data_IF_158743054723
#
_entry.id   IF_158743054723
#
_cell.length_a   1.000
_cell.length_b   1.000
_cell.length_c   1.000
_cell.angle_alpha   90.00
_cell.angle_beta   90.00
_cell.angle_gamma   90.00
#
_symmetry.space_group_name_H-M   'P 1'
#
loop_
_entity.id
_entity.type
_entity.pdbx_description
1 polymer ?
#
# COMPACT_ATOMS: atom_id res chain seq x y z
N UNK A 1 -48.63 -10.96 -3.09
CA UNK A 1 -47.98 -11.56 -2.12
C UNK A 1 -46.62 -12.34 -2.96
N UNK A 2 -46.82 -12.99 -3.53
CA UNK A 2 -45.88 -13.81 -4.14
C UNK A 2 -44.52 -12.99 -5.33
N UNK A 3 -45.24 -11.89 -5.73
CA UNK A 3 -44.48 -11.41 -6.65
C UNK A 3 -43.76 -10.07 -6.10
N UNK A 4 -44.39 -9.75 -4.50
CA UNK A 4 -43.72 -8.75 -3.79
C UNK A 4 -41.73 -9.71 -3.33
N UNK A 5 -42.20 -10.50 -2.96
CA UNK A 5 -40.96 -11.87 -2.60
C UNK A 5 -40.14 -11.58 -3.83
N UNK A 6 -40.51 -12.24 -4.98
CA UNK A 6 -39.05 -12.02 -5.78
C UNK A 6 -38.38 -11.17 -6.30
N UNK A 7 -39.28 -9.45 -6.07
CA UNK A 7 -38.67 -8.68 -6.64
C UNK A 7 -37.34 -8.27 -5.10
N UNK A 8 -37.75 -8.79 -4.14
CA UNK A 8 -36.80 -8.45 -2.48
C UNK A 8 -35.76 -9.46 -3.39
N UNK A 9 -35.71 -10.58 -3.72
CA UNK A 9 -34.67 -11.80 -3.70
C UNK A 9 -33.69 -11.13 -5.30
N UNK A 10 -34.42 -10.64 -5.95
CA UNK A 10 -33.63 -10.20 -6.82
C UNK A 10 -32.28 -8.88 -6.20
N UNK A 11 -33.55 -8.06 -6.01
CA UNK A 11 -32.48 -6.73 -5.30
C UNK A 11 -30.83 -7.36 -4.59
N UNK A 12 -31.17 -8.46 -3.57
CA UNK A 12 -29.98 -8.76 -2.47
C UNK A 12 -28.88 -9.77 -3.83
N UNK A 13 -29.52 -10.35 -4.64
CA UNK A 13 -28.54 -10.69 -6.27
C UNK A 13 -27.59 -9.88 -6.56
N UNK A 14 -27.93 -8.58 -6.57
CA UNK A 14 -27.22 -7.64 -7.10
C UNK A 14 -26.38 -6.92 -6.17
N UNK A 15 -26.53 -6.51 -4.86
CA UNK A 15 -25.69 -6.30 -4.00
C UNK A 15 -23.86 -6.88 -3.58
N UNK A 16 -24.06 -8.23 -4.50
CA UNK A 16 -22.88 -9.34 -4.42
C UNK A 16 -21.61 -8.42 -5.44
N UNK A 17 -21.90 -7.70 -6.34
CA UNK A 17 -21.08 -7.59 -6.95
C UNK A 17 -19.91 -6.09 -7.02
N UNK A 18 -20.50 -5.31 -5.59
CA UNK A 18 -19.55 -4.54 -4.98
C UNK A 18 -18.49 -5.28 -4.26
N UNK A 19 -17.13 -4.58 -4.81
CA UNK A 19 -15.61 -5.24 -4.44
C UNK A 19 -14.99 -6.86 -5.47
N UNK A 20 -15.91 -7.15 -6.13
CA UNK A 20 -15.66 -8.01 -6.76
C UNK A 20 -14.87 -8.14 -8.32
N UNK A 21 -13.61 -8.66 -8.34
CA UNK A 21 -13.27 -8.20 -9.67
C UNK A 21 -13.80 -7.67 -10.94
N UNK A 22 -14.93 -8.21 -11.15
CA UNK A 22 -15.52 -7.57 -12.21
C UNK A 22 -16.26 -6.64 -11.86
N UNK A 23 -16.96 -6.18 -10.82
CA UNK A 23 -17.76 -4.74 -10.35
C UNK A 23 -16.58 -3.81 -10.50
N UNK A 24 -14.57 -4.02 -9.44
CA UNK A 24 -14.00 -3.19 -10.13
C UNK A 24 -13.64 -2.62 -11.26
N UNK A 25 -13.64 -3.52 -12.33
CA UNK A 25 -13.61 -3.25 -13.76
C UNK A 25 -14.70 -2.53 -14.30
N UNK A 26 -15.84 -2.88 -13.89
CA UNK A 26 -17.00 -1.66 -14.46
C UNK A 26 -16.71 -0.46 -14.08
N UNK A 27 -16.63 0.11 -12.73
CA UNK A 27 -16.25 0.72 -11.99
C UNK A 27 -15.00 2.01 -12.12
N UNK A 28 -14.24 1.22 -13.31
CA UNK A 28 -12.69 1.32 -13.59
C UNK A 28 -11.61 1.82 -12.36
N UNK A 29 -12.26 1.06 -11.36
CA UNK A 29 -11.13 1.24 -10.02
C UNK A 29 -10.18 -0.01 -10.09
N UNK A 30 -8.84 0.13 -9.10
CA UNK A 30 -8.15 -0.52 -9.15
C UNK A 30 -7.83 -0.67 -7.25
N UNK A 31 -7.20 -1.53 -6.82
CA UNK A 31 -6.97 -1.72 -5.45
C UNK A 31 -5.80 -0.97 -5.48
N UNK A 32 -5.41 -0.57 -4.54
CA UNK A 32 -4.33 0.57 -3.67
C UNK A 32 -2.90 -0.72 -3.40
N UNK A 33 -1.88 -0.25 -4.09
CA UNK A 33 -0.51 -1.15 -4.29
C UNK A 33 0.63 -0.86 -2.96
N UNK A 34 1.08 -1.46 -2.44
CA UNK A 34 2.05 -1.22 -1.65
C UNK A 34 2.75 0.38 -1.82
N UNK A 35 3.53 0.59 -3.15
CA UNK A 35 3.48 2.10 -3.58
C UNK A 35 2.89 2.74 -3.49
N UNK A 36 1.31 2.84 -4.13
CA UNK A 36 0.24 3.83 -3.30
C UNK A 36 0.62 4.35 -1.75
N UNK A 37 0.73 3.28 -0.72
CA UNK A 37 0.73 3.29 0.22
C UNK A 37 2.34 4.18 0.84
N UNK A 38 3.19 3.77 0.15
CA UNK A 38 4.87 4.12 0.26
C UNK A 38 4.60 5.89 -0.13
N UNK A 39 4.03 5.72 -1.79
CA UNK A 39 3.86 7.08 -1.94
C UNK A 39 3.11 8.16 -0.94
N UNK A 40 2.05 7.43 -0.27
CA UNK A 40 1.20 8.81 0.71
C UNK A 40 2.13 9.41 1.68
N UNK A 41 3.04 8.71 2.00
CA UNK A 41 4.06 9.05 3.26
C UNK A 41 5.01 10.64 2.68
N UNK A 42 4.94 10.83 1.37
CA UNK A 42 6.32 11.69 0.86
C UNK A 42 5.12 13.01 1.32
N UNK A 43 5.77 13.56 1.83
CA UNK A 43 5.32 15.50 2.37
C UNK A 43 5.01 15.09 3.90
N UNK A 44 4.94 13.92 4.06
CA UNK A 44 4.57 14.06 5.73
C UNK A 44 5.76 13.90 6.90
N UNK A 45 5.58 14.09 8.07
CA UNK A 45 6.64 14.33 9.08
C UNK A 45 7.33 12.81 9.18
N UNK A 46 8.19 12.95 9.75
CA UNK A 46 9.19 11.28 10.13
C UNK A 46 8.07 11.02 11.26
N UNK A 47 8.16 11.97 12.40
CA UNK A 47 7.29 11.86 13.26
C UNK A 47 5.48 11.29 12.99
N UNK A 48 5.31 11.18 12.20
CA UNK A 48 3.77 10.73 12.00
C UNK A 48 3.92 9.51 11.27
N UNK A 49 5.13 9.00 10.98
CA UNK A 49 5.27 7.93 10.21
C UNK A 49 5.69 6.56 11.28
N UNK A 50 6.65 7.50 12.32
CA UNK A 50 7.17 6.82 13.66
C UNK A 50 6.47 6.04 14.28
N UNK A 51 5.10 7.32 14.63
CA UNK A 51 4.29 7.28 15.12
C UNK A 51 3.38 6.29 14.87
N UNK A 52 3.05 6.00 13.81
CA UNK A 52 1.83 5.21 12.91
C UNK A 52 2.31 3.57 12.50
N UNK A 53 4.01 3.94 12.43
CA UNK A 53 4.48 2.36 11.89
C UNK A 53 5.35 1.70 13.02
N UNK A 54 5.69 2.56 13.90
CA UNK A 54 6.61 2.55 14.94
C UNK A 54 8.56 2.60 14.78
N UNK A 55 9.28 2.30 15.15
CA UNK A 55 10.89 2.89 14.96
C UNK A 55 10.96 2.09 13.61
N UNK A 56 12.06 2.24 13.35
CA UNK A 56 12.89 1.68 12.24
C UNK A 56 13.49 0.86 12.04
N UNK A 57 14.00 -0.47 11.60
CA UNK A 57 14.29 -1.28 11.75
C UNK A 57 15.91 -0.54 11.85
N UNK A 58 15.97 0.33 10.29
CA UNK A 58 17.42 0.56 10.26
C UNK A 58 17.79 2.15 10.01
N UNK A 59 18.53 2.56 10.31
CA UNK A 59 18.75 3.95 9.84
C UNK A 59 20.13 4.76 9.95
N UNK A 60 20.52 5.64 8.87
CA UNK A 60 22.07 6.17 8.07
C UNK A 60 21.42 7.70 8.11
N UNK A 61 22.04 8.36 8.74
CA UNK A 61 22.53 9.84 8.53
C UNK A 61 23.38 10.19 7.44
N UNK A 62 22.70 11.07 6.51
CA UNK A 62 23.69 11.39 5.64
C UNK A 62 24.74 12.47 6.16
N UNK A 63 25.95 13.07 5.05
CA UNK A 63 26.75 13.78 5.10
C UNK A 63 25.64 15.23 5.06
N UNK A 64 25.09 15.36 4.49
CA UNK A 64 23.88 16.20 4.27
C UNK A 64 23.13 16.75 5.59
N UNK A 65 23.11 15.85 6.61
CA UNK A 65 22.39 16.19 7.66
C UNK A 65 21.08 15.19 7.43
N UNK A 66 20.45 14.98 6.35
CA UNK A 66 19.10 13.92 6.16
C UNK A 66 19.51 12.62 6.24
N UNK A 67 18.14 11.75 6.10
CA UNK A 67 18.49 10.34 6.98
C UNK A 67 17.42 9.48 6.00
N UNK A 68 18.07 8.31 5.94
CA UNK A 68 17.96 6.78 5.35
C UNK A 68 17.13 6.05 6.52
N UNK A 69 15.65 6.36 6.79
CA UNK A 69 15.40 5.05 7.32
C UNK A 69 14.86 3.95 6.67
N UNK A 70 14.89 2.25 7.55
CA UNK A 70 14.24 0.97 6.89
C UNK A 70 13.44 0.73 7.75
N UNK A 71 12.49 -0.03 7.69
CA UNK A 71 11.72 -1.26 7.68
C UNK A 71 11.89 -2.33 7.11
N UNK A 72 12.55 -3.63 7.87
CA UNK A 72 12.77 -4.86 7.21
C UNK A 72 12.27 -6.14 8.13
N UNK A 73 11.38 -6.86 7.18
CA UNK A 73 10.88 -8.10 7.76
C UNK A 73 11.29 -9.38 6.43
N UNK A 74 11.14 -10.50 7.36
CA UNK A 74 11.21 -11.28 6.25
C UNK A 74 9.51 -11.87 6.05
N UNK A 75 9.48 -12.06 4.97
CA UNK A 75 8.33 -12.07 4.31
C UNK A 75 7.93 -13.78 4.11
N UNK A 76 8.75 -14.47 3.72
CA UNK A 76 9.14 -15.86 4.21
C UNK A 76 10.11 -16.63 3.06
N UNK A 77 10.20 -18.20 3.15
CA UNK A 77 11.01 -18.46 2.77
C UNK A 77 10.60 -19.47 1.69
N UNK A 78 11.40 -20.03 0.46
CA UNK A 78 10.27 -20.22 -0.96
C UNK A 78 12.12 -20.78 -1.64
N UNK A 79 11.93 -22.12 -1.46
CA UNK A 79 13.07 -23.33 -1.89
C UNK A 79 14.38 -22.83 -1.31
N UNK A 80 14.44 -22.80 0.08
CA UNK A 80 15.41 -22.73 0.99
C UNK A 80 16.39 -20.58 0.74
N UNK A 81 15.33 -20.10 0.41
CA UNK A 81 15.73 -18.41 0.05
C UNK A 81 14.89 -17.65 0.75
N UNK A 82 15.58 -16.81 1.40
CA UNK A 82 14.93 -16.17 2.47
C UNK A 82 14.23 -14.93 1.63
N UNK A 83 12.82 -14.41 1.45
CA UNK A 83 12.88 -13.41 0.98
C UNK A 83 12.53 -12.09 2.07
N UNK A 84 13.69 -11.19 2.03
CA UNK A 84 13.24 -9.95 2.59
C UNK A 84 12.39 -8.74 1.85
N UNK A 85 11.69 -8.52 2.54
CA UNK A 85 10.81 -6.60 2.54
C UNK A 85 11.79 -5.74 3.28
N UNK A 86 11.92 -4.66 2.41
CA UNK A 86 13.02 -3.46 3.08
C UNK A 86 11.88 -2.19 2.25
N UNK A 87 11.03 -1.92 3.10
CA UNK A 87 10.72 -0.58 2.92
C UNK A 87 11.88 0.87 3.40
N UNK A 88 12.12 1.78 2.53
CA UNK A 88 13.13 2.79 2.62
C UNK A 88 12.39 4.21 2.53
N UNK A 89 12.33 5.09 3.50
CA UNK A 89 12.22 6.52 3.45
C UNK A 89 13.33 7.14 3.29
N UNK A 90 13.77 8.73 2.55
CA UNK A 90 14.23 9.17 2.94
C UNK A 90 13.42 10.63 3.75
N UNK A 91 14.47 10.84 4.37
CA UNK A 91 13.78 12.19 5.56
C UNK A 91 14.62 13.00 5.10
N UNK A 92 14.61 14.11 5.13
CA UNK A 92 14.97 15.84 4.62
C UNK A 92 14.36 16.71 5.69
N UNK A 93 15.15 17.53 6.51
CA UNK A 93 14.16 18.49 7.34
C UNK A 93 13.24 17.52 8.12
N UNK A 94 13.11 16.96 8.66
CA UNK A 94 12.29 16.10 9.30
C UNK A 94 10.62 15.28 8.31
N UNK A 95 11.23 15.82 7.23
CA UNK A 95 9.90 15.36 6.20
C UNK A 95 10.23 14.00 5.21
N UNK A 96 9.20 13.18 4.97
CA UNK A 96 9.33 11.93 3.65
C UNK A 96 9.77 12.49 2.55
N UNK A 97 10.99 12.87 2.12
CA UNK A 97 10.80 13.20 0.51
C UNK A 97 11.10 12.16 -0.68
N UNK A 98 11.13 10.64 -0.53
CA UNK A 98 11.76 9.94 -1.00
C UNK A 98 11.55 8.45 -0.40
N UNK A 99 11.22 7.44 -1.21
CA UNK A 99 10.67 6.43 -0.86
C UNK A 99 11.61 5.12 -1.36
N UNK A 100 11.50 4.06 -1.17
CA UNK A 100 12.33 3.02 -1.88
C UNK A 100 11.79 1.38 -1.46
N UNK A 101 11.69 0.62 -2.49
CA UNK A 101 11.34 -0.71 -2.30
C UNK A 101 11.47 -1.75 -2.69
N UNK A 102 11.99 -2.93 -1.87
CA UNK A 102 12.86 -3.87 -2.16
C UNK A 102 11.81 -4.54 -3.50
N UNK A 103 12.91 -5.75 -3.70
CA UNK A 103 11.98 -6.43 -5.09
C UNK A 103 11.11 -7.63 -4.53
N UNK A 104 11.43 -8.17 -2.82
CA UNK A 104 11.22 -9.11 -2.28
C UNK A 104 9.83 -8.89 -1.37
N UNK A 105 9.12 -7.43 -1.32
CA UNK A 105 8.05 -6.81 -0.73
C UNK A 105 7.08 -7.63 -1.46
N UNK A 106 5.80 -7.55 -1.30
CA UNK A 106 4.38 -8.08 -1.64
C UNK A 106 4.12 -6.37 -2.04
N UNK A 107 3.46 -6.86 -3.21
CA UNK A 107 2.55 -5.38 -3.97
C UNK A 107 1.76 -4.76 -3.43
N UNK A 108 0.73 -6.33 -2.97
CA UNK A 108 -0.53 -6.17 -2.72
C UNK A 108 -0.80 -5.48 -0.88
N UNK A 109 -1.41 -4.57 -1.03
CA UNK A 109 -1.50 -4.67 0.68
C UNK A 109 -2.95 -5.37 1.22
N UNK A 110 -3.30 -5.52 2.08
CA UNK A 110 -4.60 -6.38 2.65
C UNK A 110 -5.29 -5.13 3.13
N UNK A 111 -6.77 -5.29 2.66
CA UNK A 111 -7.62 -4.42 2.83
C UNK A 111 -7.32 -3.06 2.06
N UNK A 112 -7.03 -2.82 1.36
CA UNK A 112 -6.12 -1.87 0.09
C UNK A 112 -7.71 -0.55 -0.16
N UNK A 113 -7.38 0.00 -0.42
CA UNK A 113 -8.43 1.00 -0.91
C UNK A 113 -8.92 0.76 -2.34
N UNK A 114 -10.17 1.05 -2.59
CA UNK A 114 -10.71 1.20 -4.27
C UNK A 114 -9.94 2.31 -4.62
N UNK A 115 -9.54 2.81 -5.46
CA UNK A 115 -9.01 4.27 -6.49
C UNK A 115 -8.98 3.93 -7.74
N UNK A 116 -9.06 5.28 -8.19
CA UNK A 116 -9.32 5.04 -9.76
C UNK A 116 -8.58 4.94 -10.74
N UNK A 117 -8.67 3.59 -11.46
CA UNK A 117 -7.26 3.22 -12.24
C UNK A 117 -6.80 3.95 -12.75
N UNK A 118 -7.01 5.29 -13.26
CA UNK A 118 -6.30 6.60 -14.14
C UNK A 118 -5.65 6.96 -13.51
N UNK A 119 -5.28 7.18 -11.81
CA UNK A 119 -4.34 7.04 -10.99
C UNK A 119 -3.24 5.58 -11.25
N UNK A 120 -1.66 6.50 -12.17
CA UNK A 120 -0.59 5.60 -12.32
C UNK A 120 0.00 4.86 -10.81
N UNK A 121 0.31 3.66 -11.16
CA UNK A 121 1.15 3.43 -9.82
C UNK A 121 2.18 4.10 -9.64
N UNK A 122 2.42 4.51 -8.12
CA UNK A 122 3.97 4.97 -8.41
C UNK A 122 4.98 4.71 -8.34
N UNK A 123 6.08 5.43 -9.11
CA UNK A 123 7.38 4.38 -8.64
C UNK A 123 8.36 4.93 -7.48
N UNK A 124 9.06 4.18 -7.20
CA UNK A 124 10.68 4.05 -5.94
C UNK A 124 11.21 5.64 -6.65
N UNK A 125 11.40 6.68 -6.03
CA UNK A 125 12.25 7.21 -5.93
C UNK A 125 13.62 7.65 -5.67
N UNK A 126 13.86 6.57 -4.49
CA UNK A 126 15.07 6.46 -3.59
C UNK A 126 15.93 5.21 -4.49
#
# INVERSE_FOLDING_TARGET
MKKLILTVLVAQLLAGCAGSPLGNMINNERQETRADMMQSWVGESEEKLVSKWGPPTNSYTLSSGGKIISYEYVRGIINNTIYRCTEKFRIDDGTVTKWGLSSGCDTRIQDGDLISKDIPIPQPTL
#
